data_IF_544247252505
#
_entry.id   IF_544247252505
#
_cell.length_a   1.000
_cell.length_b   1.000
_cell.length_c   1.000
_cell.angle_alpha   90.00
_cell.angle_beta   90.00
_cell.angle_gamma   90.00
#
_symmetry.space_group_name_H-M   'P 1'
#
loop_
_entity.id
_entity.type
_entity.pdbx_description
1 polymer ?
#
# COMPACT_ATOMS: atom_id res chain seq x y z
N UNK A 1 8.09 25.23 -17.87
CA UNK A 1 7.04 24.41 -17.34
C UNK A 1 6.38 24.30 -16.05
N UNK A 2 6.44 25.21 -15.00
CA UNK A 2 6.21 24.97 -13.72
C UNK A 2 5.38 23.72 -13.49
N UNK A 3 5.59 23.19 -12.91
CA UNK A 3 5.12 21.89 -12.11
C UNK A 3 4.23 22.30 -11.06
N UNK A 4 2.59 22.65 -11.49
CA UNK A 4 2.03 23.47 -10.01
C UNK A 4 1.76 21.90 -8.81
N UNK A 5 1.98 22.60 -7.41
CA UNK A 5 1.12 21.40 -6.62
C UNK A 5 1.65 20.32 -5.69
N UNK A 6 2.75 20.75 -5.09
CA UNK A 6 3.85 20.70 -3.95
C UNK A 6 2.77 21.05 -2.23
N UNK A 7 2.19 22.22 -2.61
CA UNK A 7 1.34 23.01 -1.83
C UNK A 7 0.00 22.79 -1.16
N UNK A 8 -0.61 21.95 -2.15
CA UNK A 8 -2.38 21.44 -1.50
C UNK A 8 -1.79 20.12 -0.93
N UNK A 9 -1.08 19.70 -1.47
CA UNK A 9 -0.80 18.20 -0.96
C UNK A 9 -0.72 18.07 0.80
N UNK A 10 -0.53 18.98 1.21
CA UNK A 10 -0.59 19.18 2.85
C UNK A 10 -2.09 19.17 3.57
N UNK A 11 -3.21 19.85 2.73
CA UNK A 11 -4.43 20.07 2.90
C UNK A 11 -5.10 18.51 3.18
N UNK A 12 -4.42 17.15 3.09
CA UNK A 12 -5.54 16.00 3.01
C UNK A 12 -4.81 15.07 3.81
N UNK A 13 -3.82 15.75 4.81
CA UNK A 13 -3.63 15.55 5.96
C UNK A 13 -4.25 15.13 6.98
N UNK A 14 -6.01 14.83 6.68
CA UNK A 14 -6.92 14.82 7.65
C UNK A 14 -7.04 13.12 7.99
N UNK A 15 -6.63 13.02 8.90
CA UNK A 15 -6.80 11.92 9.93
C UNK A 15 -7.21 10.29 9.31
N UNK A 16 -6.98 10.47 7.97
CA UNK A 16 -6.79 8.57 7.84
C UNK A 16 -6.33 8.27 6.24
N UNK A 17 -5.08 8.64 6.28
CA UNK A 17 -4.62 8.24 5.05
C UNK A 17 -4.27 6.69 4.55
N UNK A 18 -4.66 6.46 3.18
CA UNK A 18 -4.30 4.91 2.93
C UNK A 18 -3.27 4.57 3.21
N UNK A 19 -2.07 5.17 3.30
CA UNK A 19 -0.63 4.89 3.91
C UNK A 19 -0.84 4.17 5.31
N UNK A 20 -1.44 5.21 6.31
CA UNK A 20 -1.39 5.29 7.40
C UNK A 20 -2.30 3.72 7.50
N UNK A 21 -3.13 3.43 7.22
CA UNK A 21 -3.97 2.40 7.49
C UNK A 21 -3.50 0.84 6.75
N UNK A 22 -2.03 1.09 5.30
CA UNK A 22 -1.59 0.35 5.13
C UNK A 22 -0.66 -0.44 5.84
N UNK A 23 0.38 1.30 6.65
CA UNK A 23 1.10 0.52 7.62
C UNK A 23 0.67 0.00 8.55
N UNK A 24 -0.36 0.28 9.38
CA UNK A 24 -1.33 -0.49 10.43
C UNK A 24 -1.76 -1.93 10.14
N UNK A 25 -2.19 -1.94 8.94
CA UNK A 25 -2.45 -3.63 8.68
C UNK A 25 -1.20 -4.18 8.62
N UNK A 26 -0.21 -4.05 7.85
CA UNK A 26 1.32 -4.83 7.67
C UNK A 26 1.58 -4.87 9.23
N UNK A 27 1.83 -3.80 9.92
CA UNK A 27 2.19 -4.18 11.66
C UNK A 27 1.51 -5.56 11.98
N UNK A 28 0.18 -4.94 11.94
CA UNK A 28 -1.18 -6.17 12.48
C UNK A 28 -0.69 -7.52 12.28
N UNK A 29 -0.31 -7.74 10.89
CA UNK A 29 -0.23 -8.76 10.56
C UNK A 29 1.24 -9.84 10.67
N UNK A 30 1.97 -8.66 11.62
CA UNK A 30 3.70 -8.92 11.47
C UNK A 30 4.61 -9.33 10.00
N UNK A 31 4.10 -7.91 9.50
CA UNK A 31 5.09 -7.91 8.04
C UNK A 31 6.55 -7.93 8.80
N UNK A 32 7.33 -7.99 7.87
CA UNK A 32 8.94 -7.55 8.34
C UNK A 32 9.50 -6.91 7.07
N UNK A 33 10.57 -6.06 6.98
CA UNK A 33 11.33 -5.01 6.09
C UNK A 33 10.21 -4.32 5.35
N UNK A 34 9.30 -3.71 6.61
CA UNK A 34 8.18 -2.31 6.44
C UNK A 34 8.96 -1.29 5.83
N UNK A 35 9.24 -0.96 4.45
CA UNK A 35 9.41 0.33 3.89
C UNK A 35 8.64 1.31 3.46
N UNK A 36 8.25 2.21 3.52
CA UNK A 36 7.92 3.10 2.64
C UNK A 36 8.67 4.23 2.33
N UNK A 37 8.00 4.33 0.40
CA UNK A 37 8.76 5.32 -0.28
C UNK A 37 7.99 6.37 -0.71
N UNK A 38 7.70 7.61 -0.13
CA UNK A 38 7.16 8.90 -0.68
C UNK A 38 7.41 9.06 -2.39
N UNK A 39 6.56 8.90 -2.91
CA UNK A 39 6.55 8.83 -4.67
C UNK A 39 5.93 10.54 -5.29
N UNK A 40 5.45 11.41 -4.31
CA UNK A 40 4.92 12.54 -4.09
C UNK A 40 5.68 13.29 -4.85
N UNK A 41 4.80 13.73 -6.10
CA UNK A 41 6.10 14.29 -7.42
C UNK A 41 6.67 13.80 -7.80
N UNK A 42 7.06 12.96 -8.05
CA UNK A 42 8.30 12.13 -8.75
C UNK A 42 7.61 10.69 -9.93
N UNK A 43 6.19 10.34 -9.60
CA UNK A 43 5.73 9.85 -10.45
C UNK A 43 4.36 9.77 -10.41
N UNK A 44 3.80 9.70 -11.52
CA UNK A 44 2.41 10.00 -11.35
C UNK A 44 1.39 8.54 -11.43
N UNK A 45 2.05 7.57 -11.07
CA UNK A 45 1.18 6.51 -10.74
C UNK A 45 0.78 6.11 -9.44
N UNK A 46 1.37 6.72 -8.49
CA UNK A 46 0.82 6.83 -6.91
C UNK A 46 1.85 7.85 -6.27
N UNK A 47 1.20 8.40 -5.23
CA UNK A 47 1.69 9.29 -4.23
C UNK A 47 2.32 8.54 -3.30
N UNK A 48 2.59 7.05 -2.84
CA UNK A 48 3.40 6.33 -1.76
C UNK A 48 3.45 5.01 -2.83
N UNK A 49 4.39 4.43 -2.57
CA UNK A 49 4.82 3.14 -2.40
C UNK A 49 5.28 2.52 -0.86
N UNK A 50 5.03 1.16 -0.90
CA UNK A 50 5.31 0.59 0.42
C UNK A 50 5.76 -0.97 -0.34
N UNK A 51 6.86 -1.27 0.76
CA UNK A 51 7.46 -2.28 0.26
C UNK A 51 7.30 -3.32 1.63
N UNK A 52 7.19 -4.66 1.73
CA UNK A 52 7.23 -5.21 3.12
C UNK A 52 7.56 -6.73 2.50
N UNK A 53 7.91 -7.25 3.67
CA UNK A 53 8.48 -8.64 3.38
C UNK A 53 7.39 -9.87 4.39
N UNK A 54 7.42 -11.09 4.09
CA UNK A 54 6.14 -11.98 4.95
C UNK A 54 7.33 -13.56 5.33
N UNK A 55 6.79 -14.15 6.37
CA UNK A 55 7.67 -15.08 6.28
C UNK A 55 7.89 -16.34 5.26
N UNK A 56 6.18 -16.26 5.30
CA UNK A 56 6.06 -17.61 4.21
C UNK A 56 4.73 -17.21 3.59
N UNK A 57 5.05 -17.48 2.11
CA UNK A 57 3.63 -17.67 1.44
C UNK A 57 2.23 -17.28 1.60
N UNK A 58 2.05 -18.81 2.73
CA UNK A 58 0.89 -18.32 3.14
C UNK A 58 0.82 -17.32 3.76
N UNK A 59 1.60 -16.64 5.11
CA UNK A 59 1.57 -14.82 5.10
C UNK A 59 1.39 -13.70 4.50
N UNK A 60 2.23 -14.25 3.64
CA UNK A 60 1.98 -13.08 2.21
C UNK A 60 0.51 -13.26 1.62
N UNK A 61 -0.28 -14.00 1.18
CA UNK A 61 -1.46 -13.95 0.94
C UNK A 61 -2.43 -13.73 1.85
N UNK A 62 -2.26 -13.88 2.70
CA UNK A 62 -3.53 -13.63 4.10
C UNK A 62 -2.90 -12.22 4.11
N UNK A 63 -1.61 -11.51 4.44
CA UNK A 63 -1.32 -10.00 4.11
C UNK A 63 -2.47 -9.27 3.31
N UNK A 64 -2.08 -9.80 2.21
CA UNK A 64 -2.68 -9.18 0.61
C UNK A 64 -4.52 -8.97 0.90
N UNK A 65 -5.23 -10.09 0.86
CA UNK A 65 -6.40 -10.59 1.37
C UNK A 65 -6.96 -9.70 2.21
N UNK A 66 -6.20 -9.47 3.58
CA UNK A 66 -6.52 -8.33 4.91
C UNK A 66 -6.44 -7.36 4.22
N UNK A 67 -4.92 -6.82 4.15
CA UNK A 67 -5.12 -5.31 3.64
C UNK A 67 -6.04 -5.06 2.80
N UNK A 68 -6.44 -5.96 1.47
CA UNK A 68 -7.56 -6.00 0.16
C UNK A 68 -8.76 -5.41 1.06
N UNK A 69 -9.49 -6.03 1.65
CA UNK A 69 -10.25 -6.13 2.44
C UNK A 69 -10.59 -4.97 3.52
N UNK A 70 -9.70 -4.15 4.23
CA UNK A 70 -9.44 -3.29 5.20
C UNK A 70 -9.60 -2.34 4.47
N UNK A 71 -8.68 -1.76 2.98
CA UNK A 71 -8.90 -0.79 2.14
C UNK A 71 -10.28 -0.45 1.84
N UNK A 72 -11.06 -2.22 0.87
CA UNK A 72 -12.12 -1.93 0.44
C UNK A 72 -13.32 -1.38 1.54
N UNK A 73 -13.27 -1.51 2.68
CA UNK A 73 -14.14 -1.24 3.66
C UNK A 73 -14.65 0.51 3.85
N UNK A 74 -12.97 0.87 4.20
CA UNK A 74 -12.21 2.44 4.32
C UNK A 74 -13.13 3.70 3.49
N UNK A 75 -12.32 2.58 1.88
CA UNK A 75 -12.43 3.89 1.05
C UNK A 75 -13.79 3.14 0.15
N UNK A 76 -14.43 2.23 0.02
CA UNK A 76 -15.13 1.74 -0.46
C UNK A 76 -14.91 1.41 -2.30
N UNK A 77 -13.40 1.13 -2.30
CA UNK A 77 -12.64 0.69 -3.70
C UNK A 77 -12.05 -0.60 -3.43
N UNK A 78 -12.06 -1.16 -4.48
CA UNK A 78 -11.14 -2.51 -4.65
C UNK A 78 -10.03 -2.57 -4.82
N UNK A 79 -9.14 -3.01 -4.04
CA UNK A 79 -7.73 -2.84 -4.69
C UNK A 79 -7.00 -4.08 -5.99
N UNK A 80 -6.52 -3.37 -6.50
CA UNK A 80 -5.97 -4.39 -7.59
C UNK A 80 -5.25 -5.64 -6.71
N UNK A 81 -4.92 -6.86 -7.15
CA UNK A 81 -3.96 -8.04 -6.62
C UNK A 81 -3.91 -9.04 -7.17
N UNK A 82 -2.22 -8.90 -7.67
CA UNK A 82 -1.25 -9.56 -8.41
C UNK A 82 -1.01 -10.54 -7.90
N UNK A 83 -0.28 -11.18 -8.47
CA UNK A 83 0.83 -12.41 -7.76
C UNK A 83 0.69 -13.47 -6.75
N UNK A 84 -0.69 -13.25 -6.62
CA UNK A 84 -1.07 -14.07 -5.15
C UNK A 84 -1.16 -15.59 -5.22
N UNK A 85 -1.44 -16.05 -6.82
CA UNK A 85 -1.06 -16.98 -7.10
C UNK A 85 0.10 -18.61 -6.70
N UNK A 86 1.29 -17.65 -6.95
CA UNK A 86 2.53 -18.20 -6.88
C UNK A 86 2.87 -17.58 -5.20
N UNK A 87 2.45 -16.62 -4.27
CA UNK A 87 2.94 -16.40 -2.65
C UNK A 87 4.27 -15.99 -2.71
N UNK A 88 5.28 -16.06 -3.86
CA UNK A 88 6.61 -15.59 -3.32
C UNK A 88 6.54 -13.58 -3.31
N UNK A 89 5.75 -13.55 -4.10
CA UNK A 89 5.38 -12.34 -4.53
C UNK A 89 3.79 -11.41 -4.33
N UNK A 90 3.29 -10.36 -4.04
CA UNK A 90 1.84 -10.00 -4.27
C UNK A 90 2.14 -8.79 -4.07
N UNK A 91 1.40 -8.05 -5.33
CA UNK A 91 1.51 -6.50 -5.83
C UNK A 91 0.27 -6.18 -5.04
N UNK A 92 -0.17 -5.10 -4.77
CA UNK A 92 -1.13 -4.85 -4.15
C UNK A 92 -1.46 -3.20 -4.64
N UNK A 93 -2.38 -2.80 -5.82
CA UNK A 93 -2.62 -1.45 -6.34
C UNK A 93 -4.11 -0.78 -5.66
N UNK A 94 -3.86 0.37 -4.55
CA UNK A 94 -4.67 0.93 -3.68
C UNK A 94 -5.28 2.27 -4.39
N UNK A 95 -4.33 2.71 -5.77
CA UNK A 95 -4.56 3.68 -6.73
C UNK A 95 -3.80 4.68 -6.07
N UNK A 96 -3.85 5.32 -5.12
CA UNK A 96 -3.26 6.45 -4.48
C UNK A 96 -1.50 5.60 -3.89
N UNK A 97 -1.81 4.57 -3.28
CA UNK A 97 -0.38 3.59 -2.41
C UNK A 97 -0.78 2.79 -3.14
N UNK A 98 0.74 2.20 -3.28
CA UNK A 98 1.17 0.96 -4.10
C UNK A 98 2.17 0.11 -2.73
N UNK A 99 1.59 -1.16 -2.71
CA UNK A 99 2.11 -1.88 -1.32
C UNK A 99 2.65 -3.31 -2.48
N UNK A 100 3.91 -3.75 -2.29
CA UNK A 100 4.71 -4.84 -2.69
C UNK A 100 4.75 -5.67 -1.86
N UNK A 101 4.49 -6.97 -1.20
CA UNK A 101 4.92 -7.75 -0.14
C UNK A 101 5.79 -9.12 -0.74
N UNK A 102 6.93 -9.49 -0.63
CA UNK A 102 7.59 -10.47 -0.77
C UNK A 102 7.68 -11.21 -0.08
N UNK A 103 8.42 -12.51 -0.39
CA UNK A 103 8.76 -13.31 0.69
C UNK A 103 10.19 -13.71 1.12
#
# INVERSE_FOLDING_TARGET
MAAPDAAARDAAQGADSTLARVLASLDDDKAEDVVAIDLAGKSPLADHMVVASGRSARQVSAIAEKLVDRIKAATGRSPRVEGKEAGDWVLIDCGDVIVHVFR
#
